data_IF_677448652457
#
_entry.id   IF_677448652457
#
_cell.length_a   1.000
_cell.length_b   1.000
_cell.length_c   1.000
_cell.angle_alpha   90.00
_cell.angle_beta   90.00
_cell.angle_gamma   90.00
#
_symmetry.space_group_name_H-M   'P 1'
#
loop_
_entity.id
_entity.type
_entity.pdbx_description
1 polymer ?
#
# COMPACT_ATOMS: atom_id res chain seq x y z
N UNK A 1 -12.35 -5.14 24.25
CA UNK A 1 -11.65 -5.30 23.77
C UNK A 1 -10.62 -4.44 24.03
N UNK A 2 -8.83 -5.02 23.53
CA UNK A 2 -7.88 -3.83 23.99
C UNK A 2 -7.92 -2.23 22.57
N UNK A 3 -8.03 -1.87 22.64
CA UNK A 3 -8.09 -0.20 21.94
C UNK A 3 -6.77 -0.62 20.72
N UNK A 4 -6.93 -0.06 19.34
CA UNK A 4 -6.16 -0.62 18.63
C UNK A 4 -4.78 0.31 19.17
N UNK A 5 -4.64 1.33 19.41
CA UNK A 5 -3.55 1.76 20.65
C UNK A 5 -3.21 1.00 21.42
N UNK A 6 -3.92 0.16 22.60
CA UNK A 6 -3.47 -0.71 23.70
C UNK A 6 -2.36 -2.12 22.92
N UNK A 7 -2.67 -2.42 21.81
CA UNK A 7 -2.53 -3.32 21.21
C UNK A 7 -1.18 -2.90 20.04
N UNK A 8 -0.87 -1.61 19.85
CA UNK A 8 0.75 -1.11 19.48
C UNK A 8 1.02 -1.08 20.95
N UNK A 9 1.23 -0.66 21.59
CA UNK A 9 1.85 -0.56 22.88
C UNK A 9 2.17 -2.10 23.49
N UNK A 10 0.94 -2.59 23.63
CA UNK A 10 1.35 -4.44 23.70
C UNK A 10 2.89 -4.84 22.91
N UNK A 11 2.56 -5.09 21.33
CA UNK A 11 3.76 -5.26 20.77
C UNK A 11 5.18 -4.55 20.94
N UNK A 12 4.76 -2.99 21.14
CA UNK A 12 6.06 -2.14 21.68
C UNK A 12 6.67 -2.95 22.73
N UNK A 13 6.06 -3.28 23.84
CA UNK A 13 6.55 -3.82 25.09
C UNK A 13 6.83 -5.33 24.80
N UNK A 14 5.99 -6.16 24.29
CA UNK A 14 6.31 -7.45 24.36
C UNK A 14 7.08 -8.33 23.24
N UNK A 15 6.89 -7.52 22.03
CA UNK A 15 8.03 -8.15 20.73
C UNK A 15 9.50 -7.62 20.94
N UNK A 16 9.44 -6.12 20.91
CA UNK A 16 10.94 -5.06 20.96
C UNK A 16 10.83 -4.62 22.61
N UNK A 17 10.82 -5.15 23.32
CA UNK A 17 11.23 -4.65 25.02
C UNK A 17 10.87 -3.30 24.92
N UNK A 18 10.38 -2.50 24.88
CA UNK A 18 9.90 -1.02 24.52
C UNK A 18 9.73 -0.73 26.05
N UNK A 19 10.05 0.20 26.89
CA UNK A 19 9.61 0.23 28.35
C UNK A 19 9.96 -0.75 29.37
N UNK A 20 11.01 -1.70 28.69
CA UNK A 20 11.02 -3.13 29.91
C UNK A 20 12.69 -3.04 29.88
N UNK A 21 12.93 -4.58 30.03
CA UNK A 21 14.83 -4.33 30.06
C UNK A 21 14.98 -5.47 28.58
N UNK A 22 15.98 -4.95 28.35
CA UNK A 22 16.57 -5.12 26.99
C UNK A 22 16.61 -6.41 26.03
N UNK A 23 16.03 -6.89 25.10
CA UNK A 23 15.86 -8.15 25.17
C UNK A 23 16.95 -8.93 24.79
N UNK A 24 17.15 -9.89 25.09
CA UNK A 24 19.07 -11.01 25.25
C UNK A 24 18.37 -10.96 23.54
N UNK A 25 17.98 -11.37 22.55
CA UNK A 25 17.43 -11.48 20.96
C UNK A 25 17.58 -10.12 20.26
N UNK A 26 18.22 -9.49 20.80
CA UNK A 26 18.33 -7.86 20.20
C UNK A 26 19.05 -7.91 18.91
N UNK A 27 20.24 -8.75 18.93
CA UNK A 27 21.51 -8.81 18.31
C UNK A 27 21.23 -9.13 16.85
N UNK A 28 20.04 -10.23 17.23
CA UNK A 28 20.03 -11.44 16.22
C UNK A 28 18.53 -10.69 15.10
N UNK A 29 17.71 -10.10 15.94
CA UNK A 29 16.73 -8.97 15.27
C UNK A 29 17.60 -8.15 14.51
N UNK A 30 18.47 -7.15 14.90
CA UNK A 30 19.12 -6.33 14.63
C UNK A 30 19.78 -7.07 13.14
N UNK A 31 20.80 -8.18 13.28
CA UNK A 31 20.97 -8.61 12.44
C UNK A 31 20.07 -9.00 10.78
N UNK A 32 18.73 -9.77 11.11
CA UNK A 32 17.63 -9.91 10.45
C UNK A 32 17.02 -8.48 9.83
N UNK A 33 17.14 -7.50 10.58
CA UNK A 33 16.78 -6.16 9.81
C UNK A 33 18.27 -5.48 9.06
N UNK A 34 19.49 -5.95 9.38
CA UNK A 34 20.24 -5.50 8.57
C UNK A 34 20.53 -6.21 7.01
N UNK A 35 19.72 -7.52 7.08
CA UNK A 35 19.80 -8.38 5.98
C UNK A 35 18.69 -7.69 4.93
N UNK A 36 17.10 -7.32 5.88
CA UNK A 36 16.24 -6.77 5.22
C UNK A 36 16.45 -5.61 4.42
N UNK A 37 17.28 -4.99 5.15
CA UNK A 37 18.03 -3.33 4.39
C UNK A 37 18.74 -3.48 3.26
N UNK A 38 19.56 -4.41 3.31
CA UNK A 38 20.14 -4.71 2.10
C UNK A 38 19.66 -5.62 0.91
N UNK A 39 18.60 -6.55 1.21
CA UNK A 39 17.48 -7.04 0.51
C UNK A 39 16.63 -6.11 -0.56
N UNK A 40 16.11 -4.78 0.31
CA UNK A 40 15.71 -3.50 -0.21
C UNK A 40 16.57 -2.90 -0.95
N UNK A 41 18.10 -2.88 -0.69
CA UNK A 41 18.23 -1.78 -1.73
C UNK A 41 18.99 -2.95 -2.84
N UNK A 42 18.98 -3.82 -2.77
CA UNK A 42 19.08 -4.62 -4.08
C UNK A 42 17.87 -4.77 -5.32
N UNK A 43 16.71 -4.35 -4.90
CA UNK A 43 15.57 -4.82 -5.14
C UNK A 43 15.76 -3.64 -6.22
N UNK A 44 14.78 -4.07 -7.68
CA UNK A 44 14.29 -2.93 -8.34
C UNK A 44 13.00 -2.43 -8.49
N UNK A 45 13.15 -1.14 -8.68
CA UNK A 45 12.23 -0.15 -8.57
C UNK A 45 10.72 -0.55 -8.87
N UNK A 46 10.02 -1.85 -8.63
CA UNK A 46 9.11 -2.66 -9.06
C UNK A 46 7.63 -2.36 -7.92
N UNK A 47 7.93 -0.87 -7.17
CA UNK A 47 6.78 -0.77 -6.00
C UNK A 47 5.18 -1.10 -6.03
N UNK A 48 4.85 -0.12 -7.50
CA UNK A 48 3.89 -0.12 -7.99
C UNK A 48 2.95 -1.11 -7.42
N UNK A 49 3.61 -2.28 -8.78
CA UNK A 49 3.10 -3.36 -8.63
C UNK A 49 3.06 -4.26 -7.30
N UNK A 50 3.89 -4.01 -6.13
CA UNK A 50 3.77 -4.68 -4.95
C UNK A 50 2.58 -3.86 -4.10
N UNK A 51 2.46 -2.61 -4.53
CA UNK A 51 1.48 -1.89 -3.44
C UNK A 51 0.41 -2.39 -4.38
N UNK A 52 -0.15 -2.50 -5.65
CA UNK A 52 -0.97 -3.21 -6.53
C UNK A 52 -1.35 -4.71 -5.48
N UNK A 53 -0.50 -5.38 -5.77
CA UNK A 53 -0.39 -6.63 -5.36
C UNK A 53 -0.90 -6.50 -3.57
N UNK A 54 -0.67 -6.07 -3.29
CA UNK A 54 -1.02 -5.97 -1.46
C UNK A 54 -2.30 -5.34 -1.08
N UNK A 55 -2.85 -5.04 -1.96
CA UNK A 55 -4.69 -4.66 -2.43
C UNK A 55 -5.25 -5.64 -2.75
N UNK A 56 -4.45 -6.01 -4.10
CA UNK A 56 -5.56 -7.42 -4.43
C UNK A 56 -5.59 -8.65 -3.70
N UNK A 57 -4.53 -8.54 -2.59
CA UNK A 57 -4.39 -9.73 -1.80
C UNK A 57 -5.37 -9.49 -0.22
N UNK A 58 -5.92 -8.08 0.07
CA UNK A 58 -6.86 -7.87 0.87
C UNK A 58 -8.01 -8.69 0.66
N UNK A 59 -9.05 -8.38 1.80
CA UNK A 59 -10.22 -8.94 1.58
C UNK A 59 -11.42 -7.62 1.37
N UNK A 60 -12.48 -7.67 0.63
CA UNK A 60 -13.40 -6.56 0.50
C UNK A 60 -14.48 -6.73 1.11
N UNK A 61 -15.56 -5.82 1.31
CA UNK A 61 -16.95 -5.91 1.87
C UNK A 61 -17.69 -6.82 0.76
N UNK A 62 -18.82 -7.60 1.25
CA UNK A 62 -20.07 -7.96 0.08
C UNK A 62 -20.49 -7.09 -0.61
N UNK A 63 -20.64 -7.18 -1.82
CA UNK A 63 -21.40 -5.45 -2.13
C UNK A 63 -20.46 -4.26 -2.42
N UNK A 64 -19.19 -4.15 -2.35
CA UNK A 64 -18.39 -3.42 -2.75
C UNK A 64 -17.49 -3.47 -4.09
N UNK A 65 -17.52 -2.57 -4.93
CA UNK A 65 -16.29 -2.56 -5.93
C UNK A 65 -15.08 -2.33 -5.49
N UNK A 66 -14.40 -3.26 -5.44
CA UNK A 66 -12.39 -3.22 -4.74
C UNK A 66 -12.24 -2.24 -5.52
N UNK A 67 -11.43 -1.37 -5.05
CA UNK A 67 -10.81 -0.48 -6.17
C UNK A 67 -9.70 0.18 -5.10
N UNK A 68 -8.47 0.72 -5.80
CA UNK A 68 -7.50 1.34 -5.50
C UNK A 68 -7.04 2.54 -6.28
N UNK A 69 -6.95 3.65 -5.32
CA UNK A 69 -6.39 4.85 -5.82
C UNK A 69 -5.65 5.18 -5.10
N UNK A 70 -4.17 5.72 -6.43
CA UNK A 70 -2.90 6.43 -6.04
C UNK A 70 -3.08 7.75 -5.92
N UNK A 71 -2.99 8.85 -5.08
CA UNK A 71 -2.54 10.06 -5.26
C UNK A 71 -1.57 10.51 -4.61
N UNK A 72 -0.90 11.82 -5.53
CA UNK A 72 0.35 12.28 -4.99
C UNK A 72 0.13 13.58 -4.92
N UNK A 73 0.94 14.18 -4.14
CA UNK A 73 0.63 15.73 -3.92
C UNK A 73 2.11 16.22 -3.69
N UNK A 74 2.50 17.50 -3.49
CA UNK A 74 3.10 18.51 -3.36
C UNK A 74 3.14 18.83 -1.64
N UNK A 75 1.96 18.63 -1.20
CA UNK A 75 1.65 19.24 0.19
C UNK A 75 2.23 17.78 1.12
N UNK A 76 3.61 18.12 2.28
CA UNK A 76 3.69 17.73 3.19
C UNK A 76 2.28 17.82 4.20
N UNK A 77 1.65 16.58 4.49
CA UNK A 77 0.86 16.41 5.57
C UNK A 77 1.33 15.50 6.69
N UNK A 78 2.39 15.53 6.83
CA UNK A 78 3.14 14.18 7.82
C UNK A 78 3.98 15.35 8.84
N UNK A 79 4.83 16.55 8.32
CA UNK A 79 5.80 17.05 8.79
C UNK A 79 6.98 16.95 8.35
N UNK A 80 7.14 15.65 7.81
CA UNK A 80 8.59 15.19 7.69
C UNK A 80 9.62 15.70 6.46
N UNK A 81 9.20 17.09 5.93
CA UNK A 81 9.39 17.96 5.10
C UNK A 81 9.88 17.46 3.67
N UNK A 82 9.10 16.22 3.04
CA UNK A 82 9.13 15.59 2.54
C UNK A 82 8.82 16.65 0.95
N UNK A 83 9.35 16.53 0.06
CA UNK A 83 8.75 17.58 -1.66
C UNK A 83 7.33 16.98 -2.02
N UNK A 84 7.56 15.67 -1.93
CA UNK A 84 5.81 14.79 -2.26
C UNK A 84 5.73 13.94 -0.93
N UNK A 85 4.14 13.86 -1.31
CA UNK A 85 3.77 12.25 -0.51
C UNK A 85 2.87 12.03 -1.38
N UNK A 86 3.11 10.55 -1.61
CA UNK A 86 2.45 9.73 -2.39
C UNK A 86 1.30 8.86 -0.99
N UNK A 87 -0.29 9.05 -1.37
CA UNK A 87 -1.03 8.21 -0.76
C UNK A 87 -1.88 7.16 -1.31
N UNK A 88 -1.98 6.40 -0.69
CA UNK A 88 -2.75 5.24 -1.41
C UNK A 88 -4.29 5.06 -0.60
N UNK A 89 -5.27 4.40 -1.14
CA UNK A 89 -6.56 4.40 -0.61
C UNK A 89 -7.25 2.85 -1.02
N UNK A 90 -7.65 2.38 -0.22
CA UNK A 90 -8.27 1.23 -0.64
C UNK A 90 -9.12 1.07 0.01
N UNK A 91 -10.32 0.55 -0.12
CA UNK A 91 -11.73 0.28 -0.03
C UNK A 91 -12.10 -0.99 0.38
N UNK A 92 -10.79 -1.92 0.71
CA UNK A 92 -10.96 -3.54 1.75
C UNK A 92 -11.85 -3.62 3.19
N UNK A 93 -11.57 -4.24 4.11
CA UNK A 93 -12.25 -4.32 5.15
C UNK A 93 -11.61 -4.25 6.74
N UNK A 94 -10.44 -3.35 5.83
CA UNK A 94 -9.34 -2.88 6.93
C UNK A 94 -8.66 -3.29 7.32
N UNK A 95 -7.34 -3.21 8.08
CA UNK A 95 -6.14 -4.25 8.87
C UNK A 95 -6.97 -5.04 10.00
N UNK A 96 -7.09 -6.02 10.49
CA UNK A 96 -6.43 -6.59 11.85
C UNK A 96 -5.36 -6.69 12.48
N UNK A 97 -5.93 -7.24 13.49
CA UNK A 97 -4.57 -7.36 14.52
C UNK A 97 -3.64 -8.07 14.31
N UNK A 98 -3.86 -9.38 13.50
CA UNK A 98 -3.12 -9.94 12.74
C UNK A 98 -2.78 -9.27 11.45
N UNK A 99 -2.94 -8.85 11.08
CA UNK A 99 -2.40 -7.92 9.81
C UNK A 99 -0.95 -6.89 10.47
N UNK A 100 -1.56 -6.04 11.71
CA UNK A 100 -0.51 -5.31 12.00
C UNK A 100 0.74 -6.18 12.98
N UNK A 101 0.48 -7.10 13.70
CA UNK A 101 1.55 -8.54 13.79
C UNK A 101 2.51 -8.85 12.96
N UNK A 102 1.58 -9.31 11.62
CA UNK A 102 2.61 -9.49 10.71
C UNK A 102 3.53 -8.80 10.16
N UNK A 103 2.59 -7.26 10.13
CA UNK A 103 3.93 -6.64 9.70
C UNK A 103 4.96 -5.77 10.16
N UNK A 104 4.61 -5.93 11.83
CA UNK A 104 5.54 -6.07 13.01
C UNK A 104 6.72 -6.78 12.57
N UNK A 105 6.96 -8.42 11.83
CA UNK A 105 7.64 -8.98 11.95
C UNK A 105 8.87 -9.26 11.08
N UNK A 106 10.11 -9.69 11.31
CA UNK A 106 11.21 -9.30 10.62
C UNK A 106 10.97 -10.55 9.62
N UNK A 107 10.39 -11.54 9.89
CA UNK A 107 10.46 -12.89 9.46
C UNK A 107 10.12 -12.81 7.20
N UNK A 108 10.81 -13.28 6.84
CA UNK A 108 10.59 -13.67 5.26
C UNK A 108 9.09 -14.14 5.49
N UNK A 109 8.10 -13.15 4.78
CA UNK A 109 6.79 -14.02 4.53
C UNK A 109 6.33 -15.16 4.36
N UNK A 110 5.85 -16.10 5.68
CA UNK A 110 5.45 -17.62 5.29
C UNK A 110 4.22 -17.61 4.30
N UNK A 111 4.44 -16.85 3.01
CA UNK A 111 3.49 -17.27 1.79
C UNK A 111 4.22 -18.47 1.29
N UNK A 112 4.08 -19.67 1.98
CA UNK A 112 4.16 -21.05 1.24
C UNK A 112 2.90 -20.88 0.61
N UNK A 113 2.50 -21.12 -0.51
CA UNK A 113 1.08 -21.57 -0.67
C UNK A 113 0.36 -21.56 -1.84
N UNK A 114 0.45 -19.82 -1.91
CA UNK A 114 -0.52 -19.83 -3.52
C UNK A 114 0.48 -18.94 -4.31
N UNK A 115 1.29 -20.08 -5.32
CA UNK A 115 2.30 -19.91 -5.99
C UNK A 115 1.25 -20.03 -7.67
N UNK A 116 0.43 -20.71 -7.30
CA UNK A 116 -0.69 -21.24 -8.92
C UNK A 116 -1.46 -20.42 -9.73
N UNK A 117 -1.26 -18.80 -9.09
CA UNK A 117 -1.73 -17.44 -9.84
C UNK A 117 -0.80 -16.97 -10.98
N UNK A 118 0.15 -17.34 -11.02
CA UNK A 118 0.85 -16.50 -11.82
C UNK A 118 1.76 -15.01 -11.49
N UNK A 119 1.50 -14.46 -10.39
CA UNK A 119 1.73 -13.54 -9.88
C UNK A 119 3.35 -13.82 -9.71
N UNK A 120 4.48 -12.71 -9.52
CA UNK A 120 5.81 -12.22 -9.25
C UNK A 120 5.34 -11.31 -7.99
N UNK A 121 4.62 -12.48 -6.88
CA UNK A 121 5.15 -11.70 -5.44
C UNK A 121 6.53 -12.51 -5.26
N UNK A 122 7.65 -11.65 -5.18
CA UNK A 122 9.54 -12.49 -5.21
C UNK A 122 9.29 -11.98 -3.59
N UNK A 123 10.13 -13.57 -2.96
CA UNK A 123 10.02 -13.77 -1.73
C UNK A 123 10.18 -12.43 -0.87
N UNK A 124 9.61 -12.99 0.47
CA UNK A 124 9.88 -12.27 1.51
C UNK A 124 9.86 -10.98 2.10
N UNK A 125 9.91 -9.79 1.17
CA UNK A 125 10.21 -8.63 1.76
C UNK A 125 8.49 -8.13 2.32
N UNK A 126 7.45 -8.09 1.25
CA UNK A 126 6.19 -7.83 1.62
C UNK A 126 5.81 -6.54 1.93
N UNK A 127 5.07 -5.86 2.73
CA UNK A 127 4.53 -4.80 3.06
C UNK A 127 6.08 -3.48 2.94
N UNK A 128 6.93 -4.03 3.20
CA UNK A 128 8.50 -3.70 3.41
C UNK A 128 9.08 -3.21 2.65
N UNK A 129 8.73 -3.15 0.76
CA UNK A 129 9.05 -2.61 0.16
C UNK A 129 8.46 -0.91 0.18
N UNK A 130 7.58 -0.23 0.73
CA UNK A 130 7.06 0.99 0.84
C UNK A 130 8.59 1.53 1.04
N UNK A 131 9.51 0.82 1.75
CA UNK A 131 10.73 1.35 2.28
C UNK A 131 11.71 1.81 1.05
N UNK A 132 11.12 1.53 -0.41
CA UNK A 132 12.12 1.99 -1.39
C UNK A 132 12.04 3.16 -1.63
N UNK A 133 10.87 3.69 -1.42
CA UNK A 133 10.24 5.01 -1.82
C UNK A 133 9.70 5.94 -0.55
N UNK A 134 10.16 5.80 0.81
CA UNK A 134 10.23 6.27 1.81
C UNK A 134 10.46 6.04 3.15
N UNK A 135 11.10 6.60 4.09
CA UNK A 135 11.42 6.13 5.29
C UNK A 135 10.72 5.83 6.19
N UNK A 136 9.48 6.64 6.22
CA UNK A 136 8.60 6.72 7.03
C UNK A 136 6.94 6.41 6.40
N UNK A 137 6.83 5.57 6.14
CA UNK A 137 5.47 5.24 5.99
C UNK A 137 4.37 5.43 7.20
N UNK A 138 3.36 5.54 6.65
CA UNK A 138 1.99 5.58 7.75
C UNK A 138 0.66 4.70 7.58
N UNK A 139 0.27 3.68 8.80
CA UNK A 139 -0.82 3.35 8.19
C UNK A 139 -1.88 3.93 8.79
N UNK A 140 -3.23 4.14 8.25
CA UNK A 140 -4.48 4.54 8.75
C UNK A 140 -5.59 3.65 8.17
N UNK A 141 -6.02 2.41 9.38
CA UNK A 141 -6.81 1.69 9.27
C UNK A 141 -7.77 1.06 10.28
N UNK A 142 -8.68 1.25 10.18
CA UNK A 142 -9.60 0.39 11.59
C UNK A 142 -9.51 0.86 12.76
N UNK A 143 -9.01 2.51 12.88
CA UNK A 143 -8.98 2.75 13.93
C UNK A 143 -7.32 2.55 14.13
N UNK A 144 -6.39 2.13 13.84
CA UNK A 144 -4.42 2.39 13.82
C UNK A 144 -4.47 3.62 13.64
N UNK A 145 -3.71 4.34 14.23
CA UNK A 145 -3.17 5.32 13.18
C UNK A 145 -1.45 4.80 13.58
N UNK A 146 -0.57 4.63 13.06
CA UNK A 146 0.60 4.26 12.88
C UNK A 146 1.28 4.83 12.11
N UNK A 147 2.97 4.61 12.23
CA UNK A 147 4.17 5.08 11.37
C UNK A 147 4.84 3.79 11.76
N UNK A 148 5.78 3.15 10.41
CA UNK A 148 6.91 2.91 10.89
C UNK A 148 8.29 3.94 10.27
N UNK A 149 9.12 3.32 10.73
CA UNK A 149 10.68 4.71 10.49
C UNK A 149 11.56 3.45 9.95
N UNK A 150 12.56 3.79 9.12
CA UNK A 150 13.77 3.28 8.53
C UNK A 150 14.85 3.31 9.45
N UNK A 151 15.03 4.41 10.13
CA UNK A 151 16.01 4.48 11.06
C UNK A 151 15.57 3.97 12.49
N UNK A 152 16.46 3.46 12.87
CA UNK A 152 16.60 2.42 14.43
C UNK A 152 15.40 3.17 15.54
N UNK A 153 15.36 2.24 16.08
CA UNK A 153 14.10 3.12 17.48
C UNK A 153 15.13 3.02 18.88
N UNK A 154 15.61 4.18 19.29
CA UNK A 154 16.71 4.23 20.42
C UNK A 154 16.93 2.86 21.44
N UNK A 155 15.87 2.39 21.95
CA UNK A 155 15.86 1.71 22.67
C UNK A 155 15.95 0.63 22.10
N UNK A 156 15.63 0.19 21.04
CA UNK A 156 16.03 -1.63 20.60
C UNK A 156 16.67 -1.70 19.41
N UNK A 157 17.39 -0.65 19.17
CA UNK A 157 18.00 -0.19 17.55
C UNK A 157 17.45 -1.20 16.40
N UNK A 158 16.53 -1.19 16.09
CA UNK A 158 15.71 -1.77 15.16
C UNK A 158 14.79 -0.74 14.40
N UNK A 159 15.26 -0.65 13.32
CA UNK A 159 14.38 0.30 11.71
C UNK A 159 13.15 -0.76 11.09
N UNK A 160 12.55 -0.37 10.64
CA UNK A 160 11.70 -1.18 9.42
C UNK A 160 10.33 -1.86 9.65
N UNK A 161 10.12 -2.33 11.56
CA UNK A 161 9.17 -3.11 11.81
C UNK A 161 8.69 -2.54 13.17
N UNK A 162 9.34 -1.86 13.70
CA UNK A 162 8.80 -1.44 15.00
C UNK A 162 7.27 -0.44 14.76
N UNK A 163 6.29 -0.30 15.35
CA UNK A 163 5.61 0.48 15.05
C UNK A 163 5.50 1.65 16.27
N UNK A 164 4.97 2.79 16.09
CA UNK A 164 5.04 3.73 16.45
C UNK A 164 3.60 4.57 16.14
N UNK A 165 2.82 4.44 17.19
CA UNK A 165 1.50 5.61 17.63
C UNK A 165 1.46 6.68 17.41
N UNK A 166 0.84 6.77 16.17
CA UNK A 166 0.46 8.86 15.90
C UNK A 166 -0.68 9.40 16.55
N UNK A 167 -0.43 10.52 17.27
CA UNK A 167 -1.28 11.66 17.79
C UNK A 167 -1.70 12.55 16.90
N UNK A 168 -1.35 13.21 16.23
CA UNK A 168 -1.04 14.62 15.43
C UNK A 168 -1.17 14.52 14.15
N UNK A 169 -0.43 13.71 13.06
CA UNK A 169 0.16 14.28 11.90
C UNK A 169 0.48 12.10 11.28
N UNK A 170 -0.54 11.96 10.12
CA UNK A 170 -1.00 12.99 9.77
C UNK A 170 -2.51 13.48 9.94
N UNK A 171 -2.53 14.42 9.28
CA UNK A 171 -3.81 15.22 9.96
C UNK A 171 -4.93 14.89 8.96
N UNK A 172 -6.07 14.24 9.87
CA UNK A 172 -7.52 13.44 9.01
C UNK A 172 -7.84 14.61 8.32
N UNK A 173 -8.46 16.03 8.46
CA UNK A 173 -8.70 16.90 7.50
C UNK A 173 -8.14 16.97 6.59
N UNK A 174 -6.93 17.12 6.11
CA UNK A 174 -5.68 16.91 4.93
C UNK A 174 -5.88 16.30 3.56
N UNK A 175 -6.27 14.76 4.98
CA UNK A 175 -6.41 13.43 4.12
C UNK A 175 -7.51 13.79 3.68
N UNK A 176 -8.66 14.18 4.07
CA UNK A 176 -10.15 13.86 3.44
C UNK A 176 -10.41 15.27 2.93
N UNK A 177 -9.46 16.53 2.41
CA UNK A 177 -9.18 17.51 1.79
C UNK A 177 -8.31 17.17 0.39
N UNK A 178 -7.49 16.44 0.67
CA UNK A 178 -6.50 15.70 -0.82
C UNK A 178 -7.66 14.71 -1.51
N UNK A 179 -8.61 13.67 -0.19
CA UNK A 179 -9.14 12.54 -1.16
C UNK A 179 -10.57 13.45 -1.85
N UNK A 180 -11.25 14.30 -1.22
CA UNK A 180 -12.18 14.61 -1.61
C UNK A 180 -13.12 15.53 -0.65
N UNK A 181 -13.74 16.52 -0.40
CA UNK A 181 -14.70 17.17 0.89
C UNK A 181 -15.40 16.65 1.15
N UNK A 182 -16.23 15.87 -0.05
CA UNK A 182 -17.77 15.32 -0.13
C UNK A 182 -17.48 13.72 0.06
N UNK A 183 -16.42 13.21 -0.15
CA UNK A 183 -16.64 11.49 0.01
C UNK A 183 -15.81 11.19 1.20
N UNK A 184 -16.51 9.74 1.75
CA UNK A 184 -16.30 9.26 2.82
C UNK A 184 -14.85 8.86 2.78
N UNK A 185 -13.85 8.51 3.37
CA UNK A 185 -12.82 7.88 3.28
C UNK A 185 -12.46 6.60 3.10
N UNK A 186 -11.81 5.79 2.27
CA UNK A 186 -11.74 4.16 2.34
C UNK A 186 -11.18 4.04 3.74
N UNK A 187 -11.08 2.55 3.97
CA UNK A 187 -11.17 1.90 5.52
C UNK A 187 -9.73 2.09 5.49
N UNK A 188 -8.64 1.81 4.14
CA UNK A 188 -7.23 1.57 4.36
C UNK A 188 -6.62 3.03 3.68
N UNK A 189 -5.74 3.54 4.49
CA UNK A 189 -5.10 4.46 3.40
C UNK A 189 -3.40 4.49 4.16
N UNK A 190 -2.68 4.20 3.40
CA UNK A 190 -1.07 4.35 3.27
C UNK A 190 -0.92 5.94 3.12
N UNK A 191 0.26 6.15 3.53
CA UNK A 191 0.73 7.97 2.98
C UNK A 191 1.84 6.96 3.60
N UNK A 192 2.74 8.01 2.11
CA UNK A 192 3.99 7.69 1.89
C UNK A 192 4.98 8.94 1.68
N UNK A 193 5.69 9.74 2.37
CA UNK A 193 6.43 10.91 2.19
C UNK A 193 7.25 10.60 1.26
N UNK A 194 7.82 11.20 0.09
CA UNK A 194 8.65 9.94 -0.54
C UNK A 194 10.56 10.84 -0.10
N UNK A 195 10.86 9.78 -0.58
CA UNK A 195 12.44 9.97 -0.62
C UNK A 195 12.86 11.28 -1.87
N UNK A 196 13.39 11.96 -1.45
CA UNK A 196 13.39 13.20 -2.48
C UNK A 196 14.16 12.90 -3.85
N UNK A 197 15.12 11.86 -3.79
CA UNK A 197 15.70 11.22 -5.36
C UNK A 197 14.66 10.34 -5.64
N UNK A 198 13.44 9.58 -5.39
CA UNK A 198 12.47 9.26 -5.15
C UNK A 198 10.96 9.51 -6.59
N UNK A 199 11.03 11.19 -6.20
CA UNK A 199 10.00 11.53 -6.33
C UNK A 199 9.51 11.59 -8.14
N UNK A 200 10.26 11.39 -8.89
CA UNK A 200 10.34 11.13 -10.31
C UNK A 200 10.44 10.07 -10.71
N UNK A 201 11.19 9.15 -10.31
CA UNK A 201 10.77 8.23 -10.46
C UNK A 201 9.50 7.37 -10.16
N UNK A 202 8.42 7.51 -8.72
CA UNK A 202 7.53 7.27 -8.50
C UNK A 202 6.85 7.86 -8.66
N UNK A 203 6.59 9.29 -10.10
CA UNK A 203 5.34 10.06 -10.74
C UNK A 203 5.60 9.50 -12.22
N UNK A 204 6.81 8.63 -12.82
CA UNK A 204 6.90 8.06 -13.74
C UNK A 204 6.25 6.83 -14.05
N UNK A 205 6.42 5.84 -12.74
CA UNK A 205 5.77 4.81 -12.94
C UNK A 205 4.26 4.58 -12.82
N UNK A 206 3.80 5.89 -12.05
CA UNK A 206 2.45 6.15 -11.46
C UNK A 206 1.69 6.63 -12.84
N UNK A 207 2.58 7.28 -14.03
CA UNK A 207 2.34 7.83 -15.74
C UNK A 207 2.23 6.07 -16.42
N UNK A 208 3.40 5.39 -16.42
CA UNK A 208 3.53 4.02 -17.14
C UNK A 208 1.83 3.37 -16.51
N UNK A 209 0.95 3.19 -15.70
CA UNK A 209 0.38 2.32 -15.59
C UNK A 209 -1.36 1.78 -16.55
N UNK A 210 -0.81 0.82 -17.10
CA UNK A 210 -1.28 0.50 -18.40
C UNK A 210 -2.99 -0.17 -17.94
N UNK A 211 -3.95 -0.06 -18.71
CA UNK A 211 -5.44 -0.70 -18.26
C UNK A 211 -4.69 -1.97 -17.97
N UNK A 212 -4.45 -2.69 -18.88
CA UNK A 212 -4.28 -4.33 -18.77
C UNK A 212 -3.80 -5.19 -17.72
N UNK A 213 -3.34 -4.03 -16.86
CA UNK A 213 -3.00 -4.19 -15.19
C UNK A 213 -4.05 -4.81 -15.05
N UNK A 214 -5.50 -4.44 -15.34
CA UNK A 214 -6.69 -5.07 -14.31
C UNK A 214 -6.93 -6.63 -15.26
N UNK A 215 -6.52 -6.84 -16.18
CA UNK A 215 -6.44 -7.96 -16.74
C UNK A 215 -5.79 -9.21 -15.74
N UNK A 216 -5.03 -8.89 -15.50
CA UNK A 216 -4.20 -9.73 -14.62
C UNK A 216 -4.68 -8.98 -12.89
N UNK A 217 -5.54 -8.85 -12.49
CA UNK A 217 -6.02 -8.56 -11.38
C UNK A 217 -7.61 -9.48 -10.73
N UNK A 218 -7.84 -10.55 -10.24
CA UNK A 218 -9.06 -11.29 -9.39
C UNK A 218 -10.22 -10.36 -9.12
N UNK A 219 -9.95 -9.49 -8.14
CA UNK A 219 -10.67 -8.55 -7.08
C UNK A 219 -10.37 -7.54 -7.46
N UNK A 220 -9.39 -6.44 -7.76
CA UNK A 220 -9.77 -5.08 -7.69
C UNK A 220 -10.26 -4.82 -9.27
N UNK A 221 -11.25 -3.76 -9.30
CA UNK A 221 -12.18 -3.46 -10.41
C UNK A 221 -11.85 -2.16 -11.09
N UNK A 222 -11.28 -1.83 -10.24
CA UNK A 222 -11.06 0.31 -10.12
C UNK A 222 -9.53 0.22 -9.43
N UNK A 223 -8.85 1.07 -10.76
CA UNK A 223 -7.40 1.44 -10.14
C UNK A 223 -7.19 3.00 -10.60
N UNK A 224 -6.80 4.02 -9.97
CA UNK A 224 -7.02 5.57 -10.71
C UNK A 224 -5.53 5.87 -9.59
N UNK A 225 -5.18 6.70 -10.34
CA UNK A 225 -3.50 7.73 -10.18
C UNK A 225 -4.19 8.68 -10.32
N UNK A 226 -4.15 9.92 -9.30
CA UNK A 226 -4.04 11.70 -9.12
C UNK A 226 -2.89 12.17 -9.04
N UNK A 227 -2.73 13.43 -9.61
CA UNK A 227 -2.09 14.51 -9.03
C UNK A 227 -2.80 14.91 -8.56
N UNK A 228 -2.38 15.76 -7.15
CA UNK A 228 -3.53 16.31 -6.11
C UNK A 228 -2.42 17.93 -6.18
N UNK A 229 -2.62 19.05 -6.88
CA UNK A 229 -1.91 20.11 -6.90
C UNK A 229 -2.74 21.45 -6.02
N UNK A 230 -2.28 22.20 -5.41
CA UNK A 230 -3.23 23.40 -4.78
C UNK A 230 -3.75 24.05 -5.64
N UNK A 231 -3.78 23.96 -6.59
CA UNK A 231 -4.32 24.84 -7.95
C UNK A 231 -5.09 23.63 -8.49
N UNK A 232 -6.84 23.41 -7.65
CA UNK A 232 -7.46 22.28 -8.96
C UNK A 232 -7.17 22.02 -10.38
N UNK A 233 -7.33 23.17 -10.72
CA UNK A 233 -7.02 23.21 -12.06
C UNK A 233 -5.62 22.80 -12.70
N UNK A 234 -4.72 22.09 -11.87
CA UNK A 234 -3.64 21.34 -12.64
C UNK A 234 -3.67 19.87 -12.17
N UNK A 235 -4.65 19.53 -11.27
CA UNK A 235 -4.91 18.31 -11.22
C UNK A 235 -5.10 17.03 -12.53
N UNK A 236 -4.41 16.08 -12.41
CA UNK A 236 -4.24 15.14 -13.76
C UNK A 236 -5.20 14.60 -13.22
N UNK A 237 -5.90 13.53 -13.37
CA UNK A 237 -6.32 11.93 -13.12
C UNK A 237 -6.38 10.87 -14.36
N UNK A 238 -5.61 9.80 -14.14
CA UNK A 238 -5.88 8.80 -15.22
C UNK A 238 -6.61 7.95 -14.19
N UNK A 239 -7.56 7.34 -14.70
CA UNK A 239 -8.52 6.10 -14.02
C UNK A 239 -8.57 5.06 -14.84
N UNK A 240 -8.14 4.06 -14.43
CA UNK A 240 -8.77 2.65 -15.07
C UNK A 240 -9.98 1.91 -14.54
N UNK A 241 -10.56 1.48 -15.21
CA UNK A 241 -11.64 0.08 -14.42
C UNK A 241 -12.09 -0.47 -15.79
N UNK A 242 -12.57 -1.46 -14.52
CA UNK A 242 -13.34 -2.79 -15.51
C UNK A 242 -15.03 -2.01 -15.74
N UNK A 243 -15.65 -1.74 -16.37
CA UNK A 243 -16.69 -1.27 -16.49
C UNK A 243 -18.29 -2.25 -17.03
N UNK A 244 -17.67 -3.48 -17.44
CA UNK A 244 -18.33 -4.74 -17.73
C UNK A 244 -17.41 -6.14 -17.75
N UNK A 245 -18.16 -7.04 -17.33
CA UNK A 245 -17.66 -8.29 -17.62
C UNK A 245 -18.68 -9.40 -18.22
N UNK A 246 -18.45 -10.04 -19.30
CA UNK A 246 -19.66 -11.04 -19.76
C UNK A 246 -18.81 -12.66 -19.80
N UNK A 247 -19.49 -13.20 -18.81
CA UNK A 247 -18.79 -14.32 -18.89
C UNK A 247 -19.37 -15.42 -20.51
N UNK A 248 -18.99 -15.93 -21.06
CA UNK A 248 -19.06 -16.66 -22.08
C UNK A 248 -18.92 -18.17 -21.96
N UNK A 249 -20.03 -19.05 -21.97
CA UNK A 249 -19.85 -20.35 -21.15
C UNK A 249 -18.88 -21.43 -22.16
N UNK A 250 -17.90 -22.20 -21.64
CA UNK A 250 -17.26 -23.53 -21.98
C UNK A 250 -17.42 -23.64 -23.26
N UNK A 251 -16.69 -24.06 -24.43
CA UNK A 251 -16.78 -24.55 -25.71
C UNK A 251 -16.07 -26.08 -24.73
N UNK A 252 -17.36 -27.09 -25.79
CA UNK A 252 -16.96 -28.64 -24.85
C UNK A 252 -15.30 -29.26 -25.25
N UNK A 253 -14.87 -28.70 -25.77
CA UNK A 253 -13.60 -29.07 -26.67
C UNK A 253 -12.60 -28.98 -25.76
N UNK A 254 -12.14 -28.03 -24.80
CA UNK A 254 -10.87 -27.32 -24.05
C UNK A 254 -11.86 -26.91 -22.61
N UNK A 255 -11.06 -27.33 -21.64
CA UNK A 255 -11.49 -26.83 -20.10
C UNK A 255 -10.97 -25.91 -19.86
N UNK A 256 -11.41 -24.67 -20.85
CA UNK A 256 -11.28 -23.12 -20.47
C UNK A 256 -12.59 -22.13 -20.08
N UNK A 257 -12.38 -21.46 -19.60
CA UNK A 257 -13.85 -20.61 -19.18
C UNK A 257 -13.44 -19.26 -19.59
N UNK A 258 -13.81 -18.54 -20.84
CA UNK A 258 -13.45 -17.37 -21.54
C UNK A 258 -14.79 -16.20 -20.78
N UNK A 259 -14.08 -14.90 -20.43
CA UNK A 259 -15.20 -13.91 -20.40
C UNK A 259 -14.88 -12.59 -21.38
N UNK A 260 -15.12 -11.34 -21.70
CA UNK A 260 -14.86 -10.64 -21.98
C UNK A 260 -15.22 -9.87 -21.28
N UNK A 261 -13.79 -8.64 -21.33
CA UNK A 261 -13.85 -7.81 -20.15
C UNK A 261 -13.90 -5.80 -20.78
N UNK A 262 -15.05 -5.11 -20.71
CA UNK A 262 -14.80 -3.85 -21.18
C UNK A 262 -13.39 -3.03 -20.04
N UNK A 263 -12.59 -2.76 -20.60
CA UNK A 263 -12.07 -1.76 -20.07
C UNK A 263 -12.10 -0.16 -20.54
N UNK A 264 -12.26 0.60 -19.33
CA UNK A 264 -12.29 2.22 -19.55
C UNK A 264 -11.13 3.00 -19.17
N UNK A 265 -10.48 3.37 -19.74
CA UNK A 265 -9.46 4.51 -19.13
C UNK A 265 -9.86 5.62 -19.53
N UNK A 266 -9.72 6.67 -18.44
CA UNK A 266 -10.28 8.32 -18.42
C UNK A 266 -8.64 8.60 -18.20
N UNK A 267 -8.29 9.44 -19.23
CA UNK A 267 -6.80 10.77 -19.15
C UNK A 267 -7.27 11.99 -19.29
N UNK A 268 -6.53 12.40 -19.36
CA UNK A 268 -6.80 14.40 -20.23
C UNK A 268 -7.01 14.77 -21.20
N UNK A 269 -6.97 13.21 -22.54
CA UNK A 269 -7.99 13.29 -23.88
C UNK A 269 -8.86 12.11 -23.64
N UNK A 270 -10.08 11.73 -23.78
CA UNK A 270 -11.10 11.22 -24.13
C UNK A 270 -10.69 10.16 -25.48
N UNK A 271 -11.25 8.88 -25.28
CA UNK A 271 -11.95 8.32 -26.67
C UNK A 271 -11.69 6.92 -26.27
N UNK A 272 -10.72 5.85 -25.82
CA UNK A 272 -10.51 4.81 -25.87
C UNK A 272 -11.28 3.57 -24.63
N UNK A 273 -12.52 3.00 -24.97
CA UNK A 273 -12.91 2.21 -24.80
C UNK A 273 -12.18 1.21 -25.34
N UNK A 274 -11.68 -0.18 -24.59
CA UNK A 274 -10.81 -1.40 -25.19
C UNK A 274 -12.01 -2.86 -24.36
N UNK A 275 -11.94 -3.12 -25.85
CA UNK A 275 -12.88 -4.81 -25.69
C UNK A 275 -11.59 -5.69 -25.53
N UNK A 276 -11.14 -6.62 -24.35
CA UNK A 276 -10.65 -7.69 -24.09
C UNK A 276 -11.22 -8.88 -24.32
#
# INVERSE_FOLDING_TARGET
MATPKEHIEEIRRKKFSIGGEVNPLTEELHLTVKMLSAELDAKDVHFLMELIQNAEDNEYPSGVNPSLEFVITSRDITGTRAAATLLMFNNEKGFSASNINSICSVAKSTKKGNRNRGYIGEKGIGFKSVFLITSRPYILSNGYHIRFNEDPYPHCNLGYVVPEWVEENPIFSEIQQIYGSGSTLPTTTLILPLKADKVNAVKQQLSSVQPEVLLFLTKIKRLSVREHNENPKLNSVSAIAITSETKFVKRKKIDAESSMLHLAAQGDKFDNECSY
#
